data_IF_174779940314
#
_entry.id   IF_174779940314
#
_cell.length_a   1.000
_cell.length_b   1.000
_cell.length_c   1.000
_cell.angle_alpha   90.00
_cell.angle_beta   90.00
_cell.angle_gamma   90.00
#
_symmetry.space_group_name_H-M   'P 1'
#
loop_
_entity.id
_entity.type
_entity.pdbx_description
1 polymer ?
#
# COMPACT_ATOMS: atom_id res chain seq x y z
N UNK A 1 -11.34 1.62 7.28
CA UNK A 1 -10.27 1.96 7.12
C UNK A 1 -10.07 0.46 5.92
N UNK A 2 -9.69 -0.87 6.04
CA UNK A 2 -9.30 -1.50 5.27
C UNK A 2 -9.93 -1.18 3.85
N UNK A 3 -11.65 -1.55 3.91
CA UNK A 3 -12.52 -1.38 2.58
C UNK A 3 -12.13 0.02 1.82
N UNK A 4 -11.52 1.12 2.76
CA UNK A 4 -11.11 2.52 1.64
C UNK A 4 -9.66 2.17 1.12
N UNK A 5 -8.80 1.82 1.71
CA UNK A 5 -7.63 1.36 1.21
C UNK A 5 -7.90 -0.12 0.01
N UNK A 6 -8.74 -0.88 0.09
CA UNK A 6 -8.79 -1.35 -0.84
C UNK A 6 -9.54 -1.26 -2.06
N UNK A 7 -10.32 -0.20 -1.71
CA UNK A 7 -10.92 0.57 -3.20
C UNK A 7 -10.54 1.68 -3.69
N UNK A 8 -9.15 2.38 -2.38
CA UNK A 8 -8.25 3.50 -3.34
C UNK A 8 -7.76 2.92 -4.12
N UNK A 9 -6.98 1.32 -3.59
CA UNK A 9 -5.78 0.99 -4.20
C UNK A 9 -6.38 0.58 -5.62
N UNK A 10 -7.85 0.00 -5.79
CA UNK A 10 -8.09 -0.41 -7.14
C UNK A 10 -8.42 0.86 -7.68
N UNK A 11 -9.09 1.78 -7.43
CA UNK A 11 -9.24 3.10 -8.26
C UNK A 11 -7.48 3.75 -8.68
N UNK A 12 -6.59 3.67 -7.92
CA UNK A 12 -5.61 4.23 -8.50
C UNK A 12 -5.13 3.24 -9.46
N UNK A 13 -5.26 2.17 -9.09
CA UNK A 13 -4.58 1.06 -10.00
C UNK A 13 -5.56 1.57 -11.85
N UNK A 14 -7.01 1.54 -11.38
CA UNK A 14 -7.65 2.22 -12.96
C UNK A 14 -7.14 3.74 -13.14
N UNK A 15 -6.66 4.61 -12.25
CA UNK A 15 -6.36 5.39 -12.94
C UNK A 15 -4.80 5.84 -13.56
N UNK A 16 -4.10 4.81 -13.24
CA UNK A 16 -2.57 4.71 -13.83
C UNK A 16 -2.84 3.79 -14.93
N UNK A 17 -3.74 3.27 -15.36
CA UNK A 17 -4.24 2.47 -16.40
C UNK A 17 -4.53 3.36 -17.58
N UNK A 18 -5.31 4.40 -17.17
CA UNK A 18 -6.08 5.21 -18.17
C UNK A 18 -4.89 6.13 -18.80
N UNK A 19 -4.10 6.97 -17.10
CA UNK A 19 -2.89 7.34 -17.65
C UNK A 19 -1.86 6.96 -18.53
N UNK A 20 -1.44 5.47 -18.56
CA UNK A 20 -0.78 4.78 -19.17
C UNK A 20 -0.91 4.55 -20.58
N UNK A 21 -2.72 4.35 -20.80
CA UNK A 21 -2.83 4.43 -22.05
C UNK A 21 -2.81 5.82 -22.72
N UNK A 22 -2.84 6.64 -22.04
CA UNK A 22 -2.48 8.28 -22.63
C UNK A 22 -1.07 8.45 -22.79
N UNK A 23 -0.18 7.85 -21.91
CA UNK A 23 1.31 8.53 -22.20
C UNK A 23 2.26 7.17 -22.79
N UNK A 24 2.05 7.18 -24.09
CA UNK A 24 3.13 6.84 -25.03
C UNK A 24 4.40 7.72 -24.81
N UNK A 25 4.97 8.09 -23.62
CA UNK A 25 6.00 8.51 -24.04
C UNK A 25 6.82 9.17 -22.97
N UNK A 26 7.76 8.05 -21.92
CA UNK A 26 8.71 8.50 -21.39
C UNK A 26 9.40 8.84 -19.60
N UNK A 27 9.78 7.32 -19.54
CA UNK A 27 9.98 8.23 -17.62
C UNK A 27 9.48 7.65 -16.78
N UNK A 28 9.70 6.76 -15.89
CA UNK A 28 9.93 6.47 -14.24
C UNK A 28 9.28 6.26 -13.47
N UNK A 29 8.49 4.92 -13.83
CA UNK A 29 7.27 4.43 -12.58
C UNK A 29 8.17 3.56 -11.65
N UNK A 30 8.06 4.14 -10.23
CA UNK A 30 7.79 2.58 -9.37
C UNK A 30 7.32 1.59 -9.74
N UNK A 31 7.74 0.32 -9.71
CA UNK A 31 6.79 -0.76 -9.92
C UNK A 31 6.37 -1.12 -8.99
N UNK A 32 4.73 -0.51 -8.54
CA UNK A 32 3.44 -1.70 -8.58
C UNK A 32 3.55 -2.85 -8.45
N UNK A 33 4.19 -3.97 -7.54
CA UNK A 33 4.36 -5.28 -7.50
C UNK A 33 3.07 -5.53 -7.02
N UNK A 34 1.75 -5.68 -7.59
CA UNK A 34 0.69 -6.11 -8.40
C UNK A 34 0.94 -7.78 -7.65
N UNK A 35 0.75 -8.19 -6.65
CA UNK A 35 0.39 -9.18 -5.78
C UNK A 35 -1.23 -9.91 -6.23
N UNK A 36 -1.02 -11.16 -6.76
CA UNK A 36 -2.20 -11.68 -6.65
C UNK A 36 -3.13 -11.65 -5.75
N UNK A 37 -4.29 -10.94 -5.79
CA UNK A 37 -5.31 -10.54 -4.64
C UNK A 37 -5.99 -11.93 -4.05
N UNK A 38 -6.81 -12.11 -3.08
CA UNK A 38 -6.94 -13.30 -2.85
C UNK A 38 -8.64 -13.28 -3.20
N UNK A 39 -9.07 -14.41 -4.31
CA UNK A 39 -10.35 -14.29 -4.52
C UNK A 39 -11.76 -13.95 -4.06
N UNK A 40 -11.72 -14.00 -3.02
CA UNK A 40 -13.03 -13.44 -1.63
C UNK A 40 -12.38 -12.56 -0.82
N UNK A 41 -12.47 -10.86 -0.79
CA UNK A 41 -12.14 -10.21 0.22
C UNK A 41 -13.19 -10.62 1.55
N UNK A 42 -14.12 -11.10 1.42
CA UNK A 42 -15.00 -11.24 2.35
C UNK A 42 -14.20 -12.36 3.36
N UNK A 43 -13.72 -13.15 2.45
CA UNK A 43 -13.06 -14.18 3.56
C UNK A 43 -11.70 -13.94 3.97
N UNK A 44 -11.55 -12.82 4.04
CA UNK A 44 -9.98 -12.20 5.08
C UNK A 44 -10.59 -12.38 6.56
N UNK A 45 -9.44 -13.89 7.24
CA UNK A 45 -10.14 -13.86 8.46
C UNK A 45 -10.03 -12.87 9.46
N UNK A 46 -10.28 -12.72 10.38
CA UNK A 46 -10.74 -11.29 11.56
C UNK A 46 -9.21 -11.19 12.14
N UNK A 47 -8.37 -12.28 12.24
CA UNK A 47 -6.90 -12.45 12.66
C UNK A 47 -6.32 -11.39 11.48
N UNK A 48 -6.38 -11.62 10.32
CA UNK A 48 -5.13 -10.76 9.42
C UNK A 48 -5.58 -9.58 9.18
N UNK A 49 -6.98 -8.73 9.75
CA UNK A 49 -7.48 -7.68 9.94
C UNK A 49 -6.73 -6.93 10.94
N UNK A 50 -6.49 -7.52 12.18
CA UNK A 50 -5.81 -7.01 13.62
C UNK A 50 -4.86 -7.31 12.85
N UNK A 51 -3.91 -8.31 12.77
CA UNK A 51 -2.69 -8.12 12.35
C UNK A 51 -2.02 -7.32 11.08
N UNK A 52 -2.78 -6.08 10.51
CA UNK A 52 -2.21 -5.15 9.35
C UNK A 52 -2.52 -4.03 10.55
N UNK A 53 -3.26 -3.65 10.94
CA UNK A 53 -3.73 -2.59 12.05
C UNK A 53 -2.67 -2.65 13.36
N UNK A 54 -2.01 -3.54 13.94
CA UNK A 54 -1.00 -3.93 14.52
C UNK A 54 0.25 -3.35 13.84
N UNK A 55 0.36 -3.76 12.53
CA UNK A 55 1.72 -3.87 11.77
C UNK A 55 1.87 -1.84 11.39
N UNK A 56 0.46 -1.66 11.12
CA UNK A 56 0.81 0.11 11.02
C UNK A 56 0.88 0.42 11.69
N UNK A 57 0.35 0.23 12.91
CA UNK A 57 0.76 0.80 14.13
C UNK A 57 2.25 0.65 14.66
N UNK A 58 2.86 0.00 14.27
CA UNK A 58 4.08 -0.36 14.30
C UNK A 58 5.47 0.38 13.71
N UNK A 59 5.04 1.43 12.32
CA UNK A 59 5.72 2.03 11.50
C UNK A 59 5.82 3.40 12.22
N UNK A 60 7.02 3.97 11.71
CA UNK A 60 7.64 5.19 12.03
C UNK A 60 7.10 6.34 11.79
N UNK A 61 6.25 7.26 12.42
CA UNK A 61 5.41 8.27 12.30
C UNK A 61 4.97 8.91 10.77
N UNK A 62 6.48 9.02 10.73
CA UNK A 62 6.58 9.95 9.04
C UNK A 62 6.04 9.00 7.57
N UNK A 63 6.53 7.39 8.16
CA UNK A 63 5.91 6.23 7.57
C UNK A 63 4.71 5.78 7.45
N UNK A 64 4.17 6.12 8.50
CA UNK A 64 2.84 5.96 8.62
C UNK A 64 1.56 7.42 8.04
N UNK A 65 1.98 8.22 8.13
CA UNK A 65 1.44 9.30 7.68
C UNK A 65 1.36 9.31 6.42
N UNK A 66 2.54 9.29 6.10
CA UNK A 66 2.38 9.04 4.22
C UNK A 66 1.67 8.42 3.75
N UNK A 67 1.82 6.81 4.31
CA UNK A 67 1.02 5.53 3.80
C UNK A 67 -0.56 5.84 4.58
N UNK A 68 -1.23 6.22 5.23
CA UNK A 68 -2.39 7.13 5.71
C UNK A 68 -3.08 7.63 4.68
N UNK A 69 -2.32 8.59 4.42
CA UNK A 69 -2.90 9.61 3.27
C UNK A 69 -2.42 9.38 2.36
N UNK A 70 -1.81 8.90 1.75
CA UNK A 70 -1.92 8.04 0.24
C UNK A 70 -2.50 6.65 -0.11
N UNK A 71 -2.17 5.74 0.34
CA UNK A 71 -3.07 4.26 0.41
C UNK A 71 -4.40 4.15 1.07
N UNK A 72 -4.82 4.58 2.16
CA UNK A 72 -5.56 4.49 2.95
C UNK A 72 -6.50 5.87 2.31
N UNK A 73 -6.22 6.90 2.32
CA UNK A 73 -7.17 8.15 1.80
C UNK A 73 -6.98 8.75 0.61
N UNK A 74 -6.00 7.93 -0.27
CA UNK A 74 -6.16 8.15 -1.58
C UNK A 74 -5.56 9.70 -2.02
N UNK A 75 -5.00 10.17 -1.41
CA UNK A 75 -3.84 11.32 -1.79
C UNK A 75 -3.08 11.22 -2.88
N UNK A 76 -3.24 11.94 -3.55
CA UNK A 76 -1.73 11.67 -4.77
C UNK A 76 -0.43 12.05 -3.79
N UNK A 77 0.60 12.04 -4.31
CA UNK A 77 1.99 12.31 -4.00
C UNK A 77 1.98 13.81 -3.70
N UNK A 78 1.97 14.65 -4.63
CA UNK A 78 1.51 16.03 -4.76
C UNK A 78 1.05 16.67 -3.29
N UNK A 79 -0.17 16.03 -2.98
CA UNK A 79 -1.24 16.44 -1.96
C UNK A 79 -0.46 16.11 -0.50
N UNK A 80 -0.11 15.22 -0.53
CA UNK A 80 0.75 14.36 0.62
C UNK A 80 1.86 15.53 1.10
N UNK A 81 2.67 15.71 -0.04
CA UNK A 81 3.99 16.66 0.42
C UNK A 81 3.39 17.64 0.84
N UNK A 82 2.53 18.40 -0.04
CA UNK A 82 1.40 19.98 1.11
C UNK A 82 1.04 19.75 2.19
N UNK A 83 0.49 18.50 2.64
CA UNK A 83 0.07 18.80 3.48
C UNK A 83 1.00 18.21 5.00
N UNK A 84 1.88 17.19 4.97
CA UNK A 84 3.17 17.05 5.58
C UNK A 84 4.18 18.40 5.77
N UNK A 85 4.59 18.98 4.73
CA UNK A 85 5.11 20.21 4.56
C UNK A 85 6.53 19.09 3.76
N UNK A 86 6.22 18.32 2.93
CA UNK A 86 7.79 18.00 2.82
C UNK A 86 8.05 17.79 1.10
N UNK A 87 8.84 17.47 0.49
CA UNK A 87 9.26 16.97 -1.18
C UNK A 87 8.26 16.07 -1.51
N UNK A 88 7.76 15.67 -2.80
CA UNK A 88 7.33 14.94 -3.14
C UNK A 88 7.85 13.52 -3.69
N UNK A 89 9.58 13.55 -3.52
CA UNK A 89 9.97 12.87 -3.51
C UNK A 89 10.09 12.11 -1.89
N UNK A 90 10.13 13.21 -1.06
CA UNK A 90 10.27 12.53 0.43
C UNK A 90 8.92 11.65 0.89
N UNK A 91 7.88 12.00 -0.04
CA UNK A 91 6.59 11.17 0.54
C UNK A 91 6.82 10.27 -0.80
N UNK A 92 6.98 10.06 -1.77
CA UNK A 92 7.25 8.69 -2.42
C UNK A 92 8.47 7.86 -1.57
N UNK A 93 9.75 8.25 -1.38
CA UNK A 93 10.51 7.12 -0.74
C UNK A 93 10.28 7.03 0.60
N UNK A 94 9.12 7.34 1.44
CA UNK A 94 8.91 7.51 2.84
C UNK A 94 7.26 5.94 2.60
N UNK A 95 6.82 6.44 1.25
CA UNK A 95 5.82 5.60 1.41
C UNK A 95 6.19 3.96 0.51
N UNK A 96 7.31 3.96 0.01
CA UNK A 96 8.11 3.09 -0.15
C UNK A 96 8.70 2.02 0.62
N UNK A 97 9.13 3.15 1.92
CA UNK A 97 10.09 2.48 3.26
C UNK A 97 8.65 1.65 3.98
N UNK A 98 7.71 2.66 3.93
CA UNK A 98 6.63 1.87 4.69
C UNK A 98 6.25 0.66 4.16
N UNK A 99 5.89 0.31 3.23
CA UNK A 99 5.29 -1.03 2.46
C UNK A 99 6.37 -2.00 2.85
N UNK A 100 7.76 -1.84 2.43
CA UNK A 100 8.38 -2.91 2.88
C UNK A 100 8.26 -3.33 4.67
N UNK A 101 8.44 -2.33 5.16
CA UNK A 101 8.61 -2.24 6.44
C UNK A 101 7.07 -3.11 6.74
N UNK A 102 6.14 -3.11 6.56
CA UNK A 102 4.57 -3.38 6.44
C UNK A 102 5.12 -5.24 6.10
N UNK A 103 5.67 -5.22 4.94
CA UNK A 103 5.91 -6.43 4.60
C UNK A 103 6.40 -7.35 5.52
N UNK A 104 7.58 -6.69 6.14
CA UNK A 104 8.61 -8.00 7.10
C UNK A 104 7.88 -7.74 8.29
N UNK A 105 7.14 -6.76 8.91
CA UNK A 105 6.36 -6.97 10.39
C UNK A 105 5.02 -7.98 9.93
N UNK A 106 4.25 -8.61 8.73
CA UNK A 106 3.34 -9.27 8.51
C UNK A 106 4.12 -10.51 8.10
N UNK A 107 5.22 -10.63 7.36
CA UNK A 107 5.90 -11.51 7.01
C UNK A 107 6.02 -12.45 8.76
N UNK A 108 6.63 -11.90 9.55
CA UNK A 108 6.86 -12.28 10.89
C UNK A 108 5.58 -12.66 11.66
N UNK A 109 4.20 -12.49 11.33
CA UNK A 109 2.97 -13.07 12.14
C UNK A 109 2.28 -13.65 10.94
N UNK A 110 2.74 -14.05 10.38
CA UNK A 110 2.41 -15.07 9.25
C UNK A 110 2.60 -16.74 10.07
N UNK A 111 1.79 -17.32 10.17
CA UNK A 111 2.04 -18.81 10.58
C UNK A 111 2.89 -19.37 8.89
N UNK A 112 3.84 -20.28 9.68
CA UNK A 112 3.98 -21.28 8.03
C UNK A 112 2.88 -21.74 7.08
N UNK A 113 3.03 -20.92 6.01
CA UNK A 113 2.11 -21.72 5.17
C UNK A 113 2.67 -23.10 5.00
N UNK A 114 1.72 -24.01 6.06
CA UNK A 114 1.96 -25.39 5.48
C UNK A 114 1.54 -25.62 3.79
N UNK A 115 3.09 -25.65 3.39
CA UNK A 115 2.67 -26.11 1.89
C UNK A 115 2.08 -27.35 2.05
N UNK A 116 0.93 -27.91 1.43
CA UNK A 116 0.29 -29.40 1.82
C UNK A 116 1.34 -30.07 0.99
N UNK A 117 1.14 -30.64 2.18
CA UNK A 117 1.91 -31.75 1.59
C UNK A 117 0.64 -32.95 0.74
N UNK A 118 0.70 -33.51 -0.24
CA UNK A 118 0.16 -34.18 -1.20
C UNK A 118 -1.18 -34.06 -2.25
#
# INVERSE_FOLDING_TARGET
WLHRLTVNQVLMHFRKRNVKFEKTTEEGETPVQVVGGTENPRKMPVVDKIAIEDAIDKLPNGYRNVFVLHDVEGYEHEEVARILGCSVGTSKSQLHKARLKLRKLLQKKAPPRLFGIQ
#
